data_IF_664764868381
#
_entry.id   IF_664764868381
#
_cell.length_a   1.000
_cell.length_b   1.000
_cell.length_c   1.000
_cell.angle_alpha   90.00
_cell.angle_beta   90.00
_cell.angle_gamma   90.00
#
_symmetry.space_group_name_H-M   'P 1'
#
loop_
_entity.id
_entity.type
_entity.pdbx_description
1 polymer ?
#
# COMPACT_ATOMS: atom_id res chain seq x y z
N UNK A 1 -48.62 -12.56 -10.95
CA UNK A 1 -47.23 -12.76 -10.29
C UNK A 1 -46.15 -11.99 -11.64
N UNK A 2 -46.08 -11.32 -11.31
CA UNK A 2 -45.22 -10.18 -12.19
C UNK A 2 -43.34 -10.21 -11.75
N UNK A 3 -42.86 -10.87 -12.80
CA UNK A 3 -41.84 -11.34 -12.98
C UNK A 3 -41.17 -9.81 -12.53
N UNK A 4 -40.20 -9.53 -11.46
CA UNK A 4 -39.19 -8.70 -10.95
C UNK A 4 -38.04 -9.24 -11.41
N UNK A 5 -37.59 -9.85 -12.41
CA UNK A 5 -36.29 -10.95 -12.44
C UNK A 5 -35.34 -9.54 -13.51
N UNK A 6 -35.76 -8.31 -14.05
CA UNK A 6 -35.29 -7.64 -15.48
C UNK A 6 -34.27 -6.77 -14.88
N UNK A 7 -34.08 -6.18 -13.48
CA UNK A 7 -33.69 -5.66 -12.58
C UNK A 7 -32.04 -5.50 -11.81
N UNK A 8 -32.41 -6.80 -11.44
CA UNK A 8 -31.10 -7.47 -10.86
C UNK A 8 -29.89 -8.03 -11.64
N UNK A 9 -29.90 -8.30 -12.65
CA UNK A 9 -28.57 -8.60 -13.23
C UNK A 9 -27.97 -7.45 -13.73
N UNK A 10 -27.94 -5.91 -13.81
CA UNK A 10 -27.27 -4.60 -13.73
C UNK A 10 -27.34 -4.56 -12.41
N UNK A 11 -27.40 -4.41 -11.32
CA UNK A 11 -27.19 -3.89 -9.86
C UNK A 11 -25.87 -5.28 -9.60
N UNK A 12 -25.70 -6.16 -9.86
CA UNK A 12 -24.73 -7.55 -9.80
C UNK A 12 -23.45 -7.14 -10.70
N UNK A 13 -24.10 -6.72 -11.91
CA UNK A 13 -22.82 -6.51 -12.65
C UNK A 13 -22.11 -5.03 -11.93
N UNK A 14 -22.85 -4.03 -11.83
CA UNK A 14 -22.51 -2.93 -10.99
C UNK A 14 -21.44 -3.45 -10.06
N UNK A 15 -22.03 -3.77 -8.96
CA UNK A 15 -21.22 -4.23 -7.80
C UNK A 15 -19.90 -5.27 -8.30
N UNK A 16 -19.52 -6.14 -9.01
CA UNK A 16 -18.90 -6.79 -9.18
C UNK A 16 -17.77 -5.83 -10.41
N UNK A 17 -18.39 -4.94 -11.22
CA UNK A 17 -17.30 -4.00 -11.63
C UNK A 17 -16.52 -3.31 -10.74
N UNK A 18 -17.46 -2.32 -10.26
CA UNK A 18 -17.09 -1.68 -8.28
C UNK A 18 -16.03 -2.30 -8.02
N UNK A 19 -16.35 -3.72 -7.53
CA UNK A 19 -14.74 -4.59 -6.60
C UNK A 19 -13.73 -4.64 -7.70
N UNK A 20 -14.15 -4.81 -8.81
CA UNK A 20 -12.83 -5.19 -9.47
C UNK A 20 -12.30 -3.89 -9.99
N UNK A 21 -12.53 -2.85 -9.93
CA UNK A 21 -12.32 -1.72 -9.79
C UNK A 21 -11.51 -1.50 -8.88
N UNK A 22 -11.69 -1.72 -7.32
CA UNK A 22 -11.36 -1.41 -6.66
C UNK A 22 -9.82 -2.22 -5.87
N UNK A 23 -9.89 -3.25 -6.66
CA UNK A 23 -8.97 -4.02 -6.25
C UNK A 23 -7.84 -3.84 -6.92
N UNK A 24 -7.98 -3.16 -8.48
CA UNK A 24 -7.18 -2.51 -9.35
C UNK A 24 -6.15 -1.59 -8.80
N UNK A 25 -7.28 -0.70 -8.25
CA UNK A 25 -6.64 0.45 -7.51
C UNK A 25 -6.35 0.07 -6.51
N UNK A 26 -6.09 -0.95 -5.35
CA UNK A 26 -5.15 -1.43 -4.35
C UNK A 26 -4.10 -2.09 -4.88
N UNK A 27 -4.21 -2.70 -5.77
CA UNK A 27 -2.47 -2.69 -6.53
C UNK A 27 -1.54 -1.91 -6.50
N UNK A 28 -2.43 -0.91 -7.60
CA UNK A 28 -1.13 0.21 -8.15
C UNK A 28 -0.91 1.11 -7.07
N UNK A 29 -1.93 1.01 -5.96
CA UNK A 29 -1.23 1.59 -5.05
C UNK A 29 -0.20 0.71 -4.36
N UNK A 30 -0.42 -0.39 -3.96
CA UNK A 30 0.52 -1.41 -3.06
C UNK A 30 2.01 -1.24 -4.58
N UNK A 31 1.55 -1.39 -5.43
CA UNK A 31 3.47 -0.98 -6.38
C UNK A 31 3.71 0.09 -6.41
N UNK A 32 3.10 1.12 -6.27
CA UNK A 32 3.72 2.42 -5.85
C UNK A 32 4.34 2.46 -4.80
N UNK A 33 3.75 1.98 -3.66
CA UNK A 33 4.30 1.67 -2.42
C UNK A 33 5.70 0.81 -1.81
N UNK A 34 5.17 -0.32 -2.91
CA UNK A 34 6.49 -1.22 -2.84
C UNK A 34 8.06 -0.45 -3.41
N UNK A 35 7.83 0.55 -4.75
CA UNK A 35 8.90 1.22 -5.52
C UNK A 35 9.16 2.28 -4.78
N UNK A 36 8.52 3.20 -3.91
CA UNK A 36 8.37 3.99 -2.75
C UNK A 36 10.11 3.38 -1.45
N UNK A 37 9.29 2.51 -1.10
CA UNK A 37 10.24 1.81 0.18
C UNK A 37 11.53 1.00 -0.80
N UNK A 38 11.22 0.34 -2.03
CA UNK A 38 12.69 0.31 -2.62
C UNK A 38 13.43 1.35 -2.54
N UNK A 39 13.09 2.09 -3.30
CA UNK A 39 13.62 3.56 -3.40
C UNK A 39 14.41 3.92 -1.90
N UNK A 40 13.43 4.02 -0.90
CA UNK A 40 13.98 4.25 0.47
C UNK A 40 14.95 3.46 0.64
N UNK A 41 14.85 2.20 0.76
CA UNK A 41 16.26 1.28 0.67
C UNK A 41 17.15 2.05 0.73
N UNK A 42 17.30 1.61 -0.91
CA UNK A 42 18.74 1.98 -1.61
C UNK A 42 19.34 3.66 -0.67
N UNK A 43 18.70 4.85 -0.99
CA UNK A 43 18.88 5.80 -0.73
C UNK A 43 19.59 5.97 0.91
N UNK A 44 18.57 5.20 1.72
CA UNK A 44 18.94 4.91 3.13
C UNK A 44 20.63 4.21 3.22
N UNK A 45 20.61 3.27 2.34
CA UNK A 45 22.37 2.39 2.19
C UNK A 45 22.99 3.26 1.36
N UNK A 46 23.19 3.91 1.00
CA UNK A 46 23.64 4.89 -0.02
C UNK A 46 24.39 6.60 0.84
N UNK A 47 23.42 6.87 1.59
CA UNK A 47 23.63 8.00 2.26
C UNK A 47 24.48 7.54 3.62
N UNK A 48 24.77 6.54 4.29
CA UNK A 48 25.83 6.27 5.54
C UNK A 48 24.79 6.60 6.29
N UNK A 49 23.52 7.08 6.18
CA UNK A 49 22.78 8.06 7.54
C UNK A 49 22.23 7.32 8.60
N UNK A 50 22.86 6.83 9.15
CA UNK A 50 22.27 7.02 10.62
C UNK A 50 20.72 6.54 10.62
N UNK A 51 20.67 5.24 10.81
CA UNK A 51 19.45 4.68 11.73
C UNK A 51 19.75 3.10 10.88
N UNK A 52 19.89 1.85 11.41
CA UNK A 52 20.09 0.31 11.10
C UNK A 52 18.93 -0.34 11.48
N UNK A 53 17.97 0.05 12.36
CA UNK A 53 17.28 -0.35 12.92
C UNK A 53 15.69 0.56 11.78
N UNK A 54 16.14 1.56 11.65
CA UNK A 54 15.11 2.28 10.77
C UNK A 54 14.88 1.91 9.23
N UNK A 55 16.17 1.51 8.60
CA UNK A 55 16.41 0.93 7.56
C UNK A 55 15.65 -0.24 7.22
N UNK A 56 16.33 -1.31 8.74
CA UNK A 56 15.51 -2.50 8.42
C UNK A 56 14.59 -2.82 8.63
N UNK A 57 13.36 -1.50 9.27
CA UNK A 57 12.19 -1.46 9.28
C UNK A 57 11.39 -1.25 8.28
N UNK A 58 12.46 0.04 6.56
CA UNK A 58 12.00 0.27 5.72
C UNK A 58 12.03 -0.99 4.74
N UNK A 59 13.19 -1.95 4.81
CA UNK A 59 12.94 -2.99 4.20
C UNK A 59 12.33 -4.17 4.74
N UNK A 60 11.98 -4.45 5.65
CA UNK A 60 11.01 -5.85 5.98
C UNK A 60 9.67 -5.14 5.56
N UNK A 61 9.12 -3.71 5.38
CA UNK A 61 8.02 -3.24 4.87
C UNK A 61 7.79 -3.65 3.55
N UNK A 62 9.00 -3.10 2.76
CA UNK A 62 9.02 -3.70 1.31
C UNK A 62 8.94 -5.07 1.34
N UNK A 63 9.43 -5.50 1.59
CA UNK A 63 8.99 -7.28 1.52
C UNK A 63 7.86 -7.47 1.85
N UNK A 64 7.18 -7.10 2.28
CA UNK A 64 5.38 -7.51 3.49
C UNK A 64 4.30 -6.83 2.28
N UNK A 65 5.11 -5.17 1.84
CA UNK A 65 4.27 -4.97 0.21
C UNK A 65 4.27 -5.93 -0.58
N UNK A 66 5.31 -6.56 -0.97
CA UNK A 66 5.61 -7.49 -2.05
C UNK A 66 4.80 -8.89 -2.00
N UNK A 67 4.56 -9.46 -0.63
CA UNK A 67 3.98 -10.21 -0.32
C UNK A 67 2.41 -9.98 -0.04
N UNK A 68 1.90 -8.65 0.14
CA UNK A 68 0.34 -8.59 0.10
C UNK A 68 0.28 -8.69 -1.39
N UNK A 69 1.22 -7.91 -2.48
CA UNK A 69 0.63 -7.25 -3.62
C UNK A 69 0.63 -9.04 -4.36
N UNK A 70 1.01 -10.06 -3.89
CA UNK A 70 0.93 -11.59 -4.44
C UNK A 70 -0.61 -11.75 -3.39
N UNK A 71 -0.42 -11.85 -2.65
CA UNK A 71 -2.11 -11.83 -2.26
C UNK A 71 -3.36 -11.41 -2.94
N UNK A 72 -3.11 -10.04 -3.72
CA UNK A 72 -4.23 -8.90 -3.88
C UNK A 72 -4.32 -9.60 -5.89
N UNK A 73 -3.18 -10.18 -6.14
CA UNK A 73 -3.04 -10.64 -7.67
C UNK A 73 -3.61 -11.72 -7.65
N UNK A 74 -3.00 -12.54 -6.38
CA UNK A 74 -4.21 -14.28 -6.51
C UNK A 74 -5.78 -14.07 -6.19
N UNK A 75 -6.24 -12.66 -5.75
CA UNK A 75 -7.70 -12.81 -5.27
C UNK A 75 -8.16 -12.28 -6.39
N UNK A 76 -7.40 -11.26 -7.46
CA UNK A 76 -8.25 -10.67 -8.42
C UNK A 76 -8.61 -11.63 -9.52
N UNK A 77 -7.20 -12.60 -9.91
CA UNK A 77 -7.71 -14.03 -10.98
C UNK A 77 -8.55 -15.19 -10.40
N UNK A 78 -8.46 -14.99 -9.19
CA UNK A 78 -9.46 -15.78 -8.43
C UNK A 78 -10.85 -15.36 -9.14
N UNK A 79 -11.34 -13.97 -8.22
CA UNK A 79 -12.85 -13.21 -8.48
C UNK A 79 -13.01 -13.42 -10.58
N UNK A 80 -12.15 -13.18 -11.27
CA UNK A 80 -12.05 -13.18 -12.71
C UNK A 80 -11.81 -14.66 -12.94
N UNK A 81 -11.99 -15.92 -12.49
CA UNK A 81 -12.39 -16.88 -13.16
C UNK A 81 -13.42 -17.77 -12.25
N UNK A 82 -13.86 -16.77 -11.10
CA UNK A 82 -15.19 -17.76 -10.81
C UNK A 82 -16.42 -16.71 -11.18
N UNK A 83 -16.74 -16.44 -11.97
CA UNK A 83 -17.45 -15.11 -12.71
C UNK A 83 -18.83 -16.01 -12.75
N UNK A 84 -18.97 -17.36 -12.36
CA UNK A 84 -20.24 -18.18 -12.31
C UNK A 84 -20.19 -18.41 -10.93
N UNK A 85 -20.64 -17.74 -10.34
CA UNK A 85 -21.07 -17.81 -8.67
C UNK A 85 -22.88 -17.71 -8.39
N UNK A 86 -23.41 -19.18 -8.42
CA UNK A 86 -24.50 -19.63 -8.75
C UNK A 86 -25.35 -19.45 -7.44
N UNK A 87 -24.93 -19.13 -6.18
CA UNK A 87 -25.40 -19.41 -4.94
C UNK A 87 -24.99 -18.07 -4.31
N UNK A 88 -25.69 -17.60 -3.49
CA UNK A 88 -26.01 -17.08 -2.37
C UNK A 88 -24.61 -17.18 -1.64
N UNK A 89 -24.25 -18.45 -0.99
CA UNK A 89 -23.13 -18.80 -0.03
C UNK A 89 -21.91 -17.98 -0.89
N UNK A 90 -21.67 -18.70 -2.08
CA UNK A 90 -20.54 -18.06 -2.78
C UNK A 90 -20.38 -16.47 -2.65
N UNK A 91 -21.69 -15.46 -2.96
CA UNK A 91 -21.39 -13.98 -2.99
C UNK A 91 -21.02 -13.42 -1.27
N UNK A 92 -21.89 -14.34 -0.40
CA UNK A 92 -21.27 -14.01 0.76
C UNK A 92 -19.77 -14.28 1.24
N UNK A 93 -19.68 -15.20 0.74
CA UNK A 93 -17.58 -15.58 0.82
C UNK A 93 -17.22 -14.44 -0.01
N UNK A 94 -17.25 -14.21 -1.41
CA UNK A 94 -16.40 -13.26 -2.00
C UNK A 94 -16.91 -12.02 -0.82
N UNK A 95 -17.68 -11.56 -0.84
CA UNK A 95 -18.11 -10.23 0.10
C UNK A 95 -17.05 -10.31 0.73
N UNK A 96 -17.07 -11.40 2.11
CA UNK A 96 -16.36 -11.42 3.10
C UNK A 96 -14.86 -11.34 2.83
N UNK A 97 -14.23 -12.23 2.01
CA UNK A 97 -13.07 -12.16 1.42
C UNK A 97 -12.30 -10.50 1.14
N UNK A 98 -13.39 -10.20 0.37
CA UNK A 98 -13.00 -8.48 -0.34
C UNK A 98 -12.56 -7.64 1.17
N UNK A 99 -13.73 -7.69 1.46
CA UNK A 99 -14.13 -7.04 2.79
C UNK A 99 -12.64 -6.65 3.73
N UNK A 100 -12.02 -8.24 4.20
CA UNK A 100 -11.04 -8.69 4.96
C UNK A 100 -9.63 -8.04 4.34
N UNK A 101 -9.62 -8.07 2.89
CA UNK A 101 -8.65 -7.51 1.98
C UNK A 101 -8.43 -6.15 2.39
N UNK A 102 -9.89 -5.62 2.34
CA UNK A 102 -9.73 -3.80 2.61
C UNK A 102 -9.64 -3.41 3.64
N UNK A 103 -9.62 -4.22 4.73
CA UNK A 103 -9.11 -3.68 5.56
C UNK A 103 -7.64 -4.16 6.26
N UNK A 104 -7.12 -4.77 5.28
CA UNK A 104 -5.30 -5.14 5.21
C UNK A 104 -5.36 -4.34 4.53
N UNK A 105 -5.84 -3.87 3.30
CA UNK A 105 -5.08 -2.92 2.45
C UNK A 105 -5.30 -1.47 3.52
N UNK A 106 -6.16 -1.07 3.98
CA UNK A 106 -5.91 -0.05 4.91
C UNK A 106 -5.18 0.26 5.77
N UNK A 107 -5.23 -0.85 6.72
CA UNK A 107 -3.96 -1.04 7.51
C UNK A 107 -2.65 -0.85 7.38
N UNK A 108 -2.61 -1.32 6.13
CA UNK A 108 -1.34 -1.36 5.52
C UNK A 108 -0.66 0.21 5.39
N UNK A 109 -1.41 0.97 4.73
CA UNK A 109 -1.37 1.89 4.11
C UNK A 109 -0.82 2.82 4.95
N UNK A 110 -1.84 2.92 6.19
CA UNK A 110 -1.55 3.76 7.54
C UNK A 110 -0.25 3.32 7.82
N UNK A 111 0.18 2.08 8.42
CA UNK A 111 1.71 1.73 8.56
C UNK A 111 2.70 2.29 7.93
N UNK A 112 2.47 2.23 6.51
CA UNK A 112 3.67 2.74 5.78
C UNK A 112 3.14 4.25 5.38
N UNK A 113 2.46 4.84 5.62
CA UNK A 113 2.45 6.70 5.83
C UNK A 113 3.12 7.11 7.18
N UNK A 114 3.01 6.39 8.26
CA UNK A 114 3.68 6.60 9.75
C UNK A 114 5.51 6.26 9.34
N UNK A 115 5.68 4.84 8.82
CA UNK A 115 7.04 4.63 8.49
C UNK A 115 7.63 5.66 7.33
N UNK A 116 6.75 6.34 6.29
CA UNK A 116 7.45 7.14 5.67
C UNK A 116 7.29 8.73 6.05
N UNK A 117 6.55 9.16 7.03
CA UNK A 117 7.05 10.30 7.66
C UNK A 117 8.21 9.77 9.00
N UNK A 118 8.61 8.47 9.72
CA UNK A 118 9.72 8.78 10.13
C UNK A 118 10.82 8.72 9.21
N UNK A 119 11.00 8.49 8.01
CA UNK A 119 12.22 8.40 7.24
C UNK A 119 12.35 9.83 6.68
N UNK A 120 11.33 10.44 6.66
CA UNK A 120 11.36 12.06 6.27
C UNK A 120 11.87 13.17 7.35
N UNK A 121 11.58 12.69 8.27
CA UNK A 121 12.07 13.19 9.76
C UNK A 121 13.31 13.22 9.47
N UNK A 122 13.66 11.87 10.10
CA UNK A 122 15.47 11.61 9.96
C UNK A 122 16.08 12.49 8.96
N UNK A 123 15.64 12.26 7.62
CA UNK A 123 16.38 13.07 6.54
C UNK A 123 16.39 14.45 7.15
N UNK A 124 15.50 15.41 7.82
CA UNK A 124 15.12 16.52 7.72
C UNK A 124 16.37 16.87 8.96
N UNK A 125 16.18 15.95 9.96
CA UNK A 125 17.18 16.16 11.00
C UNK A 125 19.02 16.04 10.64
N UNK A 126 18.86 15.13 9.65
CA UNK A 126 20.86 15.22 9.07
C UNK A 126 20.59 16.19 8.22
N UNK A 127 19.80 16.99 7.42
CA UNK A 127 20.27 18.19 6.53
C UNK A 127 20.61 19.41 7.31
N UNK A 128 19.78 19.47 8.76
CA UNK A 128 19.86 20.15 9.35
C UNK A 128 21.35 20.62 10.69
N UNK A 129 21.72 19.10 10.87
CA UNK A 129 22.77 18.72 11.44
C UNK A 129 24.34 18.67 10.58
N UNK A 130 24.15 18.93 9.18
CA UNK A 130 24.79 19.21 7.91
C UNK A 130 24.60 20.54 7.43
N UNK A 131 24.22 21.40 8.26
CA UNK A 131 24.43 22.54 7.84
C UNK A 131 25.41 23.74 9.03
N UNK A 132 26.46 23.80 8.60
CA UNK A 132 27.70 24.75 9.44
C UNK A 132 26.87 25.93 9.54
N UNK A 133 26.99 25.73 11.32
CA UNK A 133 26.49 26.69 11.98
C UNK A 133 27.98 27.82 11.75
N UNK A 134 27.30 29.02 10.85
CA UNK A 134 28.22 30.04 10.57
C UNK A 134 28.76 30.68 11.95
N UNK A 135 29.63 30.34 12.08
CA UNK A 135 30.37 31.18 13.33
C UNK A 135 31.32 31.93 12.74
N UNK A 136 31.14 33.08 12.39
CA UNK A 136 32.41 34.25 11.83
C UNK A 136 32.10 35.15 13.33
N UNK A 137 33.34 34.01 14.16
CA UNK A 137 33.69 34.71 15.33
C UNK A 137 35.24 35.64 14.53
N UNK A 138 35.15 37.12 14.32
CA UNK A 138 36.73 37.57 14.85
C UNK A 138 37.78 37.16 14.68
N UNK A 139 38.65 37.37 13.56
CA UNK A 139 39.99 37.80 13.23
C UNK A 139 40.49 37.98 11.53
N UNK A 140 40.51 39.44 11.70
CA UNK A 140 42.05 40.19 12.39
C UNK A 140 42.07 42.08 11.84
N UNK A 141 41.84 42.49 13.05
CA UNK A 141 43.19 43.47 13.52
C UNK A 141 42.54 44.97 11.38
#
# INVERSE_FOLDING_TARGET
MNTSAYNHDNEFDLFQKNTHAELQTWIKVLEALHQELDAFTKWMSYANTTDSALLQKVFDKRNETRSQLSIYYKYVNQVQDNRECDDMDCEIYYQRQHEQLRRLFNYHIEQCSKLKCNVFNTLNVVNISLKPSGNIQSRLK
#
